data_IF_143530184254
#
_entry.id   IF_143530184254
#
_cell.length_a   1.000
_cell.length_b   1.000
_cell.length_c   1.000
_cell.angle_alpha   90.00
_cell.angle_beta   90.00
_cell.angle_gamma   90.00
#
_symmetry.space_group_name_H-M   'P 1'
#
loop_
_entity.id
_entity.type
_entity.pdbx_description
1 polymer ?
#
# COMPACT_ATOMS: atom_id res chain seq x y z
N UNK A 1 -15.70 38.96 -14.58
CA UNK A 1 -16.15 38.87 -15.74
C UNK A 1 -17.22 37.69 -15.31
N UNK A 2 -18.91 38.18 -15.09
CA UNK A 2 -19.40 37.05 -14.71
C UNK A 2 -19.98 36.04 -16.24
N UNK A 3 -19.95 34.44 -16.23
CA UNK A 3 -20.11 34.31 -17.04
C UNK A 3 -21.69 34.24 -16.63
N UNK A 4 -22.65 35.07 -17.44
CA UNK A 4 -24.20 34.44 -16.65
C UNK A 4 -24.31 33.29 -17.72
N UNK A 5 -25.24 32.29 -17.15
CA UNK A 5 -25.89 30.95 -17.33
C UNK A 5 -27.04 31.65 -18.57
N UNK A 6 -26.65 31.60 -20.14
CA UNK A 6 -27.58 32.04 -20.76
C UNK A 6 -28.93 31.34 -20.72
N UNK A 7 -29.81 31.13 -20.05
CA UNK A 7 -31.25 30.43 -20.53
C UNK A 7 -31.96 31.22 -21.52
N UNK A 8 -31.59 30.52 -22.50
CA UNK A 8 -32.41 31.27 -24.09
C UNK A 8 -33.60 30.09 -24.07
N UNK A 9 -34.72 31.38 -23.46
CA UNK A 9 -35.82 31.07 -23.57
C UNK A 9 -36.65 30.37 -24.94
N UNK A 10 -36.87 28.79 -24.98
CA UNK A 10 -37.25 28.78 -26.31
C UNK A 10 -38.80 28.31 -26.54
N UNK A 11 -39.84 29.05 -26.75
CA UNK A 11 -41.14 28.79 -27.05
C UNK A 11 -41.83 28.45 -26.48
N UNK A 12 -42.91 28.74 -25.32
CA UNK A 12 -44.17 28.48 -25.20
C UNK A 12 -45.32 28.00 -26.16
N UNK A 13 -45.02 26.67 -26.28
CA UNK A 13 -46.29 25.64 -26.47
C UNK A 13 -46.71 24.74 -25.25
N UNK A 14 -47.78 24.82 -24.86
CA UNK A 14 -48.11 25.08 -23.13
C UNK A 14 -48.18 23.24 -23.17
N UNK A 15 -47.34 23.02 -21.82
CA UNK A 15 -47.27 21.85 -21.31
C UNK A 15 -45.77 21.90 -20.85
N UNK A 16 -45.39 22.17 -19.41
CA UNK A 16 -44.02 21.75 -18.98
C UNK A 16 -42.82 22.34 -19.23
N UNK A 17 -42.25 23.49 -18.80
CA UNK A 17 -40.93 24.32 -19.14
C UNK A 17 -40.02 22.79 -19.17
N UNK A 18 -39.54 22.50 -20.14
CA UNK A 18 -38.48 21.41 -20.04
C UNK A 18 -37.01 22.29 -20.16
N UNK A 19 -36.71 22.00 -19.25
CA UNK A 19 -35.26 22.15 -18.41
C UNK A 19 -34.08 21.57 -19.24
N UNK A 20 -33.19 22.17 -20.52
CA UNK A 20 -32.46 21.57 -20.90
C UNK A 20 -31.41 21.97 -20.34
N UNK A 21 -30.47 21.26 -19.99
CA UNK A 21 -29.24 21.13 -18.78
C UNK A 21 -28.04 20.43 -19.70
N UNK A 22 -27.15 21.41 -19.68
CA UNK A 22 -26.16 21.33 -20.51
C UNK A 22 -25.26 20.60 -19.53
N UNK A 23 -24.49 19.51 -19.98
CA UNK A 23 -24.00 18.44 -19.50
C UNK A 23 -22.30 18.94 -19.64
N UNK A 24 -21.37 19.07 -18.61
CA UNK A 24 -20.16 19.49 -18.11
C UNK A 24 -19.36 19.07 -18.72
N UNK A 25 -18.68 19.19 -19.90
CA UNK A 25 -17.61 18.69 -21.07
C UNK A 25 -16.68 17.82 -19.87
N UNK A 26 -16.48 17.09 -20.55
CA UNK A 26 -15.32 15.90 -19.53
C UNK A 26 -14.58 16.66 -19.21
N UNK A 27 -13.34 16.96 -19.49
CA UNK A 27 -11.97 17.84 -18.97
C UNK A 27 -12.53 18.33 -17.35
N UNK A 28 -13.13 19.04 -17.70
CA UNK A 28 -14.35 19.81 -16.49
C UNK A 28 -14.49 19.24 -15.15
N UNK A 29 -15.47 17.95 -15.73
CA UNK A 29 -15.46 17.02 -14.58
C UNK A 29 -13.62 16.45 -13.96
N UNK A 30 -13.14 16.19 -15.20
CA UNK A 30 -11.86 15.37 -14.56
C UNK A 30 -10.92 15.86 -13.95
N UNK A 31 -10.92 17.23 -14.01
CA UNK A 31 -10.07 18.34 -13.29
C UNK A 31 -10.74 18.61 -11.65
N UNK A 32 -12.01 18.36 -11.70
CA UNK A 32 -12.69 18.71 -10.78
C UNK A 32 -12.77 17.30 -9.99
N UNK A 33 -12.91 16.03 -10.01
CA UNK A 33 -12.12 14.82 -9.32
C UNK A 33 -10.50 14.51 -9.45
N UNK A 34 -10.27 14.82 -10.40
CA UNK A 34 -8.57 14.96 -9.48
C UNK A 34 -8.73 15.70 -8.54
N UNK A 35 -9.02 17.14 -8.38
CA UNK A 35 -8.68 18.22 -7.26
C UNK A 35 -9.06 17.72 -6.11
N UNK A 36 -10.28 16.75 -5.81
CA UNK A 36 -10.73 16.51 -5.10
C UNK A 36 -10.44 15.10 -4.78
N UNK A 37 -9.66 14.68 -5.35
CA UNK A 37 -8.76 12.83 -4.80
C UNK A 37 -7.93 13.65 -4.28
N UNK A 38 -7.50 14.63 -4.72
CA UNK A 38 -5.80 15.07 -4.31
C UNK A 38 -5.90 15.23 -2.75
N UNK A 39 -6.88 16.52 -2.53
CA UNK A 39 -7.38 16.93 -1.41
C UNK A 39 -7.64 15.42 -0.11
N UNK A 40 -8.57 14.86 -0.82
CA UNK A 40 -8.58 13.52 -0.18
C UNK A 40 -7.43 12.59 0.17
N UNK A 41 -6.64 12.37 -0.46
CA UNK A 41 -5.23 11.55 -0.19
C UNK A 41 -4.53 12.85 0.66
N UNK A 42 -4.22 13.65 0.67
CA UNK A 42 -4.06 14.85 1.59
C UNK A 42 -4.56 14.69 3.08
N UNK A 43 -5.81 14.65 3.28
CA UNK A 43 -6.37 14.54 4.20
C UNK A 43 -6.29 12.95 4.88
N UNK A 44 -5.97 12.18 3.95
CA UNK A 44 -5.88 10.34 4.27
C UNK A 44 -4.51 9.73 4.51
N UNK A 45 -3.65 11.07 4.74
CA UNK A 45 -2.17 11.05 5.02
C UNK A 45 -2.14 11.61 6.12
N UNK A 46 -3.05 12.68 6.28
CA UNK A 46 -3.13 13.13 8.20
C UNK A 46 -3.79 12.07 8.68
N UNK A 47 -4.76 11.80 8.60
CA UNK A 47 -5.76 10.52 9.28
C UNK A 47 -4.62 9.80 9.23
N UNK A 48 -3.88 8.96 8.69
CA UNK A 48 -3.04 7.95 8.74
C UNK A 48 -2.19 7.94 9.71
N UNK A 49 -1.14 9.18 9.77
CA UNK A 49 -0.42 9.31 10.49
C UNK A 49 -1.29 9.41 12.24
N UNK A 50 -2.28 9.98 12.35
CA UNK A 50 -2.86 10.40 13.42
C UNK A 50 -3.22 9.28 14.29
N UNK A 51 -4.02 7.82 13.34
CA UNK A 51 -4.39 7.03 13.68
C UNK A 51 -2.98 6.03 14.18
N UNK A 52 -2.15 6.27 13.19
CA UNK A 52 -0.65 5.42 13.71
C UNK A 52 0.04 5.81 14.91
N UNK A 53 0.06 6.66 15.26
CA UNK A 53 0.12 7.21 16.52
C UNK A 53 -0.39 6.67 17.42
N UNK A 54 -1.94 6.29 17.45
CA UNK A 54 -2.87 5.99 18.38
C UNK A 54 -2.66 4.93 18.55
N UNK A 55 -2.07 4.31 17.19
CA UNK A 55 -1.94 2.46 17.44
C UNK A 55 -0.40 2.00 17.66
N UNK A 56 0.39 2.79 17.72
CA UNK A 56 1.45 2.70 18.06
C UNK A 56 1.61 3.27 19.59
N UNK A 57 1.18 4.03 20.22
CA UNK A 57 0.81 3.98 22.20
C UNK A 57 -0.41 2.92 22.22
N UNK A 58 -0.53 2.35 21.51
CA UNK A 58 -1.92 0.83 22.16
C UNK A 58 -0.45 -0.28 22.45
N UNK A 59 -0.76 -1.04 24.38
CA UNK A 59 -0.22 -1.79 24.76
C UNK A 59 0.21 -3.16 23.87
N UNK A 60 -1.26 -3.43 23.12
CA UNK A 60 -1.27 -4.63 22.16
C UNK A 60 -0.20 -3.90 20.58
N UNK A 61 -0.07 -3.52 20.29
CA UNK A 61 0.89 -2.91 18.91
C UNK A 61 2.37 -3.20 19.82
N UNK A 62 2.41 -2.50 21.01
CA UNK A 62 3.90 -2.37 21.46
C UNK A 62 4.35 -3.47 21.60
N UNK A 63 3.83 -4.59 22.14
CA UNK A 63 4.28 -6.11 22.30
C UNK A 63 4.54 -6.73 21.74
N UNK A 64 3.82 -6.32 20.62
CA UNK A 64 4.06 -7.03 19.19
C UNK A 64 4.98 -6.40 18.52
N UNK A 65 5.44 -5.44 18.45
CA UNK A 65 6.37 -4.64 17.77
C UNK A 65 7.90 -4.90 18.49
N UNK A 66 7.98 -5.08 20.42
CA UNK A 66 8.94 -5.63 21.03
C UNK A 66 9.49 -6.84 20.45
N UNK A 67 8.48 -7.65 20.79
CA UNK A 67 8.85 -9.26 20.08
C UNK A 67 8.93 -9.54 18.70
N UNK A 68 8.53 -8.62 18.10
CA UNK A 68 9.47 -8.67 16.58
C UNK A 68 10.84 -8.45 16.56
N UNK A 69 11.16 -7.03 17.42
CA UNK A 69 11.89 -6.62 17.05
C UNK A 69 13.26 -7.24 17.39
N UNK A 70 12.60 -8.29 19.01
CA UNK A 70 13.67 -9.27 20.04
C UNK A 70 13.90 -10.16 19.07
N UNK A 71 12.99 -10.86 18.61
CA UNK A 71 13.39 -12.19 17.89
C UNK A 71 14.03 -11.77 16.59
N UNK A 72 13.57 -11.00 15.82
CA UNK A 72 14.55 -10.51 14.73
C UNK A 72 16.16 -10.17 14.87
N UNK A 73 16.33 -9.07 16.15
CA UNK A 73 17.74 -9.30 16.90
C UNK A 73 17.96 -9.74 17.45
N UNK A 74 17.68 -11.17 17.95
CA UNK A 74 18.03 -12.50 18.16
C UNK A 74 18.57 -13.67 17.40
N UNK A 75 17.66 -13.17 16.14
CA UNK A 75 18.14 -14.15 14.50
C UNK A 75 19.46 -13.87 14.52
N UNK A 76 20.32 -12.78 14.80
CA UNK A 76 21.22 -12.06 13.92
C UNK A 76 20.68 -11.56 12.22
N UNK A 77 20.26 -11.58 11.85
CA UNK A 77 19.56 -11.56 10.55
C UNK A 77 19.21 -10.07 10.59
N UNK A 78 19.03 -9.33 11.00
CA UNK A 78 18.52 -8.05 11.40
C UNK A 78 19.50 -7.23 12.59
N UNK A 79 19.95 -6.12 11.75
CA UNK A 79 20.64 -5.21 12.74
C UNK A 79 19.97 -3.86 13.27
N UNK A 80 20.16 -2.97 13.91
CA UNK A 80 19.87 -1.19 14.07
C UNK A 80 20.88 -0.43 13.82
N UNK A 81 20.67 -0.03 12.51
CA UNK A 81 21.17 1.51 12.14
C UNK A 81 20.73 2.58 13.11
N UNK A 82 21.83 2.68 13.45
CA UNK A 82 21.74 4.12 14.77
C UNK A 82 21.64 5.28 14.34
N UNK A 83 21.77 5.78 12.71
CA UNK A 83 21.24 6.82 12.33
C UNK A 83 20.06 6.94 12.44
N UNK A 84 18.94 6.01 12.21
CA UNK A 84 17.98 5.67 11.64
C UNK A 84 16.99 5.40 12.38
N UNK A 85 17.43 4.53 13.63
CA UNK A 85 16.80 3.94 14.73
C UNK A 85 15.79 2.87 14.21
N UNK A 86 16.33 2.64 12.56
CA UNK A 86 15.79 1.40 11.73
C UNK A 86 16.15 0.22 12.07
N UNK A 87 15.01 -1.29 11.76
CA UNK A 87 15.53 -2.37 11.57
C UNK A 87 16.09 -2.96 10.66
N UNK A 88 17.40 -3.16 9.98
CA UNK A 88 17.80 -3.48 8.78
C UNK A 88 18.16 -5.01 8.68
N UNK A 89 17.97 -5.64 7.37
CA UNK A 89 18.93 -6.69 7.12
C UNK A 89 20.36 -6.83 7.28
N UNK A 90 21.19 -7.48 7.41
CA UNK A 90 22.31 -7.46 7.75
C UNK A 90 23.24 -6.86 6.55
N UNK A 91 22.64 -7.58 5.38
CA UNK A 91 23.44 -7.32 3.78
C UNK A 91 23.08 -5.51 3.75
N UNK A 92 21.87 -4.78 4.10
CA UNK A 92 21.69 -3.71 3.46
C UNK A 92 22.87 -3.20 4.53
N UNK A 93 22.74 -3.30 5.77
CA UNK A 93 23.56 -2.92 7.20
C UNK A 93 25.30 -2.44 6.26
N UNK A 94 25.46 -3.98 6.15
CA UNK A 94 27.08 -3.98 5.77
C UNK A 94 27.39 -3.24 4.32
N UNK A 95 26.15 -3.27 3.54
CA UNK A 95 26.53 -2.26 2.11
C UNK A 95 26.55 -0.73 2.58
N UNK A 96 25.71 -0.17 3.33
CA UNK A 96 25.17 1.01 3.89
C UNK A 96 26.59 0.99 4.80
N UNK A 97 27.15 0.80 5.30
CA UNK A 97 28.24 0.75 6.66
C UNK A 97 29.56 0.43 6.32
N UNK A 98 30.23 -0.56 4.98
CA UNK A 98 31.35 -0.66 5.02
C UNK A 98 31.78 -0.58 3.47
N UNK A 99 30.48 0.31 2.63
CA UNK A 99 30.71 0.68 1.67
C UNK A 99 31.72 0.36 0.58
N UNK A 100 32.90 0.77 0.65
CA UNK A 100 34.29 0.28 -1.06
C UNK A 100 34.62 -0.74 0.11
N UNK A 101 34.31 -1.39 1.51
CA UNK A 101 35.24 -2.39 1.29
C UNK A 101 34.35 -3.77 1.59
N UNK A 102 34.37 -4.29 0.36
CA UNK A 102 34.05 -5.54 -0.38
C UNK A 102 34.35 -6.86 1.20
N UNK A 103 35.36 -6.61 1.23
CA UNK A 103 35.77 -8.09 2.09
C UNK A 103 35.33 -7.93 3.29
N UNK A 104 35.23 -6.64 4.15
CA UNK A 104 34.39 -6.69 5.74
C UNK A 104 33.01 -7.09 5.09
N UNK A 105 32.85 -6.51 4.37
CA UNK A 105 30.81 -6.54 3.65
C UNK A 105 30.55 -8.04 3.97
N UNK A 106 31.54 -8.69 3.33
CA UNK A 106 31.31 -10.49 2.92
C UNK A 106 31.56 -11.19 4.27
N UNK A 107 32.91 -10.69 5.25
CA UNK A 107 33.12 -11.54 6.25
C UNK A 107 32.04 -11.16 7.25
N UNK A 108 31.33 -10.03 7.17
CA UNK A 108 30.40 -9.75 7.79
C UNK A 108 29.16 -10.24 7.86
N UNK A 109 28.81 -10.62 6.56
CA UNK A 109 27.39 -11.02 6.09
C UNK A 109 27.70 -13.04 6.27
N UNK A 110 29.00 -13.24 6.38
CA UNK A 110 29.08 -14.89 6.85
C UNK A 110 29.27 -15.09 8.13
N UNK A 111 29.63 -14.14 8.76
CA UNK A 111 29.68 -14.36 10.42
C UNK A 111 28.18 -14.63 10.90
N UNK A 112 27.02 -13.69 10.23
CA UNK A 112 25.76 -13.45 10.91
C UNK A 112 25.03 -14.43 10.23
N UNK A 113 25.32 -15.08 8.94
CA UNK A 113 24.14 -16.33 8.53
C UNK A 113 24.86 -17.65 9.32
N UNK A 114 26.23 -17.62 9.24
CA UNK A 114 26.88 -19.04 9.98
C UNK A 114 26.68 -18.89 11.13
N UNK A 115 26.06 -18.00 12.03
CA UNK A 115 25.93 -17.70 13.64
C UNK A 115 24.20 -18.24 13.61
N UNK A 116 23.51 -17.52 12.68
CA UNK A 116 21.86 -18.18 12.74
C UNK A 116 21.96 -19.64 12.03
N UNK A 117 22.72 -19.94 11.22
CA UNK A 117 22.21 -21.40 11.07
C UNK A 117 23.27 -22.46 11.70
N UNK A 118 24.21 -21.92 12.39
CA UNK A 118 24.91 -22.74 13.45
C UNK A 118 24.58 -23.13 15.21
N UNK A 119 23.94 -21.74 15.27
CA UNK A 119 24.31 -21.56 17.03
C UNK A 119 22.52 -21.74 17.20
N UNK A 120 21.91 -21.77 15.96
CA UNK A 120 20.49 -21.48 16.17
C UNK A 120 20.10 -20.53 16.92
N UNK A 121 19.99 -19.28 17.08
CA UNK A 121 19.58 -18.61 18.12
C UNK A 121 18.02 -18.62 18.39
N UNK A 122 17.28 -19.07 18.01
CA UNK A 122 15.76 -19.03 17.82
C UNK A 122 15.18 -20.05 17.73
N UNK A 123 16.09 -21.68 17.82
CA UNK A 123 16.07 -22.64 17.88
C UNK A 123 14.48 -22.89 16.88
N UNK A 124 15.21 -22.95 15.62
CA UNK A 124 14.35 -23.09 14.07
C UNK A 124 14.85 -24.54 13.87
N UNK A 125 16.10 -25.23 14.07
CA UNK A 125 16.14 -26.35 13.65
C UNK A 125 16.71 -27.24 14.33
N UNK A 126 16.96 -28.96 14.23
CA UNK A 126 17.49 -30.15 15.01
C UNK A 126 18.81 -29.88 14.96
N UNK A 127 19.35 -30.65 15.48
CA UNK A 127 21.02 -30.31 15.58
C UNK A 127 21.96 -31.24 14.65
N UNK A 128 22.32 -29.88 13.93
CA UNK A 128 23.22 -29.81 12.94
C UNK A 128 22.71 -29.59 11.51
N UNK A 129 21.19 -29.43 11.62
CA UNK A 129 20.20 -29.43 10.36
C UNK A 129 20.63 -28.02 9.82
N UNK A 130 21.25 -26.90 10.69
CA UNK A 130 20.96 -25.47 10.13
C UNK A 130 22.47 -25.61 9.34
N UNK A 131 23.68 -26.11 9.64
CA UNK A 131 24.65 -26.15 9.17
C UNK A 131 24.66 -27.01 7.89
N UNK A 132 23.96 -28.00 7.63
CA UNK A 132 23.51 -29.23 6.61
C UNK A 132 22.87 -28.02 5.47
N UNK A 133 21.91 -27.15 5.70
CA UNK A 133 21.26 -25.93 5.33
C UNK A 133 21.80 -25.23 4.61
N UNK A 134 22.57 -24.35 5.48
CA UNK A 134 24.03 -23.05 4.77
C UNK A 134 24.96 -24.27 3.90
N UNK A 135 25.35 -25.37 4.16
CA UNK A 135 26.65 -25.70 3.09
C UNK A 135 25.60 -26.21 2.12
N UNK A 136 24.58 -26.69 2.39
CA UNK A 136 23.66 -26.95 0.80
C UNK A 136 23.31 -26.37 -0.17
N UNK A 137 22.80 -24.70 0.94
CA UNK A 137 23.13 -23.25 -0.22
C UNK A 137 23.99 -22.73 -0.96
N UNK A 138 25.31 -23.46 -0.02
CA UNK A 138 26.68 -22.61 -1.13
C UNK A 138 27.23 -23.87 -2.03
N UNK A 139 26.83 -25.36 -1.70
CA UNK A 139 27.57 -26.31 -2.59
C UNK A 139 26.30 -27.49 -2.37
N UNK A 140 25.77 -27.69 -3.94
CA UNK A 140 24.89 -28.94 -4.35
C UNK A 140 23.74 -28.61 -5.28
N UNK A 141 23.01 -29.47 -5.45
CA UNK A 141 22.16 -29.52 -6.41
C UNK A 141 21.20 -28.04 -6.64
N UNK A 142 20.86 -28.22 -5.05
CA UNK A 142 19.89 -26.76 -5.11
C UNK A 142 20.54 -25.34 -4.60
N UNK A 143 22.04 -24.88 -4.58
CA UNK A 143 23.04 -24.50 -4.40
C UNK A 143 21.98 -23.11 -4.62
N UNK A 144 22.85 -22.00 -4.35
CA UNK A 144 22.19 -20.83 -4.92
C UNK A 144 23.52 -20.18 -6.00
N UNK A 145 22.87 -19.98 -7.06
CA UNK A 145 23.72 -19.64 -8.79
C UNK A 145 23.55 -18.16 -8.70
N UNK A 146 24.41 -17.70 -9.73
CA UNK A 146 24.40 -16.82 -9.94
C UNK A 146 23.43 -17.08 -11.06
N UNK A 147 23.34 -15.00 -11.59
CA UNK A 147 22.03 -15.64 -12.81
C UNK A 147 22.39 -15.80 -14.17
N UNK A 148 23.28 -16.28 -14.59
CA UNK A 148 24.07 -17.20 -15.53
C UNK A 148 24.51 -18.64 -15.64
N UNK A 149 24.15 -19.01 -14.10
CA UNK A 149 23.65 -20.10 -13.49
C UNK A 149 24.93 -21.27 -12.70
N UNK A 150 26.24 -20.06 -12.89
CA UNK A 150 27.37 -20.51 -12.63
C UNK A 150 27.64 -20.62 -10.71
N UNK A 151 28.40 -21.23 -10.39
CA UNK A 151 28.05 -21.17 -8.80
C UNK A 151 29.18 -20.50 -8.10
N UNK A 152 28.65 -19.79 -6.82
CA UNK A 152 29.49 -19.07 -6.11
C UNK A 152 30.28 -19.85 -5.40
N UNK A 153 30.71 -20.95 -4.83
CA UNK A 153 31.26 -21.66 -4.23
C UNK A 153 31.74 -23.61 -4.93
N UNK A 154 32.57 -23.64 -4.50
CA UNK A 154 33.26 -25.29 -4.74
C UNK A 154 34.18 -25.76 -3.63
N UNK A 155 33.91 -27.25 -3.55
CA UNK A 155 34.37 -28.02 -2.89
C UNK A 155 36.03 -27.88 -3.18
N UNK A 156 36.62 -27.47 -1.87
CA UNK A 156 38.15 -27.87 -1.58
C UNK A 156 38.63 -29.14 -1.61
N UNK A 157 39.84 -29.88 -1.19
CA UNK A 157 40.43 -31.06 -1.16
C UNK A 157 39.81 -31.79 0.21
N UNK A 158 39.18 -31.14 1.31
CA UNK A 158 38.35 -31.15 2.01
C UNK A 158 37.18 -31.60 2.26
N UNK A 159 36.62 -31.13 1.52
CA UNK A 159 34.71 -31.15 0.74
C UNK A 159 34.29 -29.89 1.29
N UNK A 160 35.17 -28.91 1.90
CA UNK A 160 35.00 -27.52 2.48
C UNK A 160 33.95 -27.29 1.21
N UNK A 161 33.10 -25.68 1.60
CA UNK A 161 32.95 -24.53 0.48
C UNK A 161 34.02 -24.00 0.37
N UNK A 162 34.10 -23.34 -0.40
CA UNK A 162 35.05 -22.62 -1.13
C UNK A 162 34.55 -21.61 -2.18
N UNK A 163 34.67 -20.19 -1.77
CA UNK A 163 34.60 -18.79 -3.11
C UNK A 163 35.50 -19.19 -4.03
N UNK A 164 34.51 -19.47 -4.92
CA UNK A 164 35.47 -19.21 -6.42
C UNK A 164 35.31 -17.95 -7.07
N UNK A 165 34.80 -16.72 -6.46
CA UNK A 165 34.23 -16.08 -7.22
C UNK A 165 34.81 -14.84 -6.44
N UNK A 166 34.94 -13.22 -6.82
CA UNK A 166 35.37 -12.10 -6.46
C UNK A 166 34.45 -11.74 -5.20
N UNK A 167 34.61 -10.80 -4.09
CA UNK A 167 33.49 -10.79 -3.07
C UNK A 167 32.29 -9.71 -3.78
N UNK A 168 32.75 -8.73 -4.73
CA UNK A 168 31.77 -8.12 -5.51
C UNK A 168 31.05 -9.10 -6.16
N UNK A 169 31.17 -9.75 -6.92
CA UNK A 169 30.19 -10.97 -7.21
C UNK A 169 29.96 -11.56 -5.46
N UNK A 170 30.54 -12.43 -5.02
CA UNK A 170 30.05 -13.20 -3.97
C UNK A 170 28.79 -12.26 -2.97
N UNK A 171 28.48 -11.07 -2.85
CA UNK A 171 27.84 -10.69 -2.24
C UNK A 171 26.58 -10.47 -2.70
N UNK A 172 26.42 -10.97 -3.81
CA UNK A 172 25.07 -11.83 -5.00
C UNK A 172 24.69 -12.57 -4.43
N UNK A 173 25.27 -13.86 -3.65
CA UNK A 173 25.21 -15.09 -2.87
C UNK A 173 24.25 -14.43 -1.58
N UNK A 174 24.99 -13.45 -0.79
CA UNK A 174 24.69 -12.94 -0.04
C UNK A 174 23.05 -12.66 0.64
N UNK A 175 23.06 -11.54 -0.92
CA UNK A 175 21.46 -10.81 -1.11
C UNK A 175 20.32 -12.00 -1.07
N UNK A 176 20.87 -13.10 -1.76
CA UNK A 176 19.69 -14.30 -2.19
C UNK A 176 19.92 -15.22 -0.54
N UNK A 177 21.04 -16.08 0.50
CA UNK A 177 21.05 -16.58 1.16
C UNK A 177 20.06 -15.65 2.30
N UNK A 178 20.04 -14.38 2.66
CA UNK A 178 19.65 -13.75 3.86
C UNK A 178 18.02 -14.05 3.10
N UNK A 179 17.53 -13.82 1.92
CA UNK A 179 16.06 -14.20 2.08
C UNK A 179 15.91 -15.74 2.48
N UNK A 180 16.66 -16.53 2.42
CA UNK A 180 16.20 -18.07 2.20
C UNK A 180 16.26 -17.95 4.33
N UNK A 181 17.36 -17.73 4.50
CA UNK A 181 17.52 -17.38 6.01
C UNK A 181 16.19 -16.55 6.90
N UNK A 182 15.65 -15.80 6.21
CA UNK A 182 14.21 -14.92 6.43
C UNK A 182 13.41 -15.76 6.06
N UNK A 183 13.04 -17.03 5.25
CA UNK A 183 12.29 -17.69 5.13
C UNK A 183 12.31 -19.08 6.18
N UNK A 184 13.47 -18.99 6.76
CA UNK A 184 13.36 -20.28 7.89
C UNK A 184 13.37 -19.51 9.47
N UNK A 185 13.09 -17.83 9.05
CA UNK A 185 12.57 -17.42 10.44
C UNK A 185 11.50 -17.60 10.33
N UNK A 186 10.50 -17.38 9.11
CA UNK A 186 9.12 -17.23 8.82
C UNK A 186 8.33 -18.43 9.63
N UNK A 187 9.60 -19.71 10.08
CA UNK A 187 9.36 -21.28 10.76
C UNK A 187 8.97 -20.95 12.33
N UNK A 188 9.58 -19.78 12.70
CA UNK A 188 8.94 -19.47 13.93
C UNK A 188 7.50 -18.45 14.50
N UNK A 189 7.15 -19.33 15.59
CA UNK A 189 5.47 -18.97 15.64
C UNK A 189 5.44 -17.94 16.39
N UNK A 190 6.25 -17.25 17.41
CA UNK A 190 6.71 -16.17 17.91
C UNK A 190 6.79 -15.13 16.53
N UNK A 191 7.70 -15.20 16.02
CA UNK A 191 8.20 -14.22 15.02
C UNK A 191 7.09 -13.60 13.27
N UNK A 192 6.33 -14.97 12.95
CA UNK A 192 5.27 -15.17 12.29
C UNK A 192 3.91 -14.60 13.02
N UNK A 193 3.73 -14.72 14.21
CA UNK A 193 2.30 -14.19 14.96
C UNK A 193 2.21 -12.59 15.17
N UNK A 194 3.70 -12.01 16.01
CA UNK A 194 3.74 -10.92 15.63
C UNK A 194 4.37 -9.76 14.22
N UNK A 195 4.61 -10.89 13.52
CA UNK A 195 4.88 -9.91 12.14
C UNK A 195 3.33 -10.50 11.21
N UNK A 196 2.44 -10.79 11.62
CA UNK A 196 1.02 -10.78 11.07
C UNK A 196 0.05 -10.08 11.41
N UNK A 197 0.42 -9.51 13.33
CA UNK A 197 -0.28 -8.93 14.05
C UNK A 197 0.22 -7.51 13.56
N UNK A 198 1.14 -7.05 13.19
CA UNK A 198 1.69 -5.58 12.87
C UNK A 198 1.05 -5.42 11.38
N UNK A 199 1.10 -6.69 10.49
CA UNK A 199 0.50 -6.41 8.91
C UNK A 199 -0.39 -6.08 8.98
N UNK A 200 -1.43 -6.79 10.09
CA UNK A 200 -2.89 -7.32 9.67
C UNK A 200 -3.67 -5.61 10.37
N UNK A 201 -2.44 -4.86 11.26
CA UNK A 201 -2.75 -3.75 12.15
C UNK A 201 -2.84 -2.57 10.95
N UNK A 202 -1.39 -2.94 9.93
CA UNK A 202 -1.33 -1.75 9.00
C UNK A 202 -2.45 -1.62 7.92
N UNK A 203 -2.64 -2.74 7.46
CA UNK A 203 -3.32 -3.16 5.95
C UNK A 203 -4.53 -3.17 6.30
N UNK A 204 -5.30 -3.64 7.18
CA UNK A 204 -6.85 -3.86 7.59
C UNK A 204 -7.07 -2.54 8.64
N UNK A 205 -6.34 -2.43 9.28
CA UNK A 205 -7.15 -1.24 10.63
C UNK A 205 -6.98 -0.23 10.10
N UNK A 206 -5.11 0.49 9.57
CA UNK A 206 -4.55 1.79 9.32
C UNK A 206 -5.35 2.23 8.43
N UNK A 207 -4.75 1.73 6.80
CA UNK A 207 -4.92 1.99 5.56
C UNK A 207 -6.79 2.14 5.28
N UNK A 208 -7.18 1.23 5.78
CA UNK A 208 -8.77 1.27 5.14
C UNK A 208 -9.33 2.61 6.19
N UNK A 209 -9.07 3.00 7.64
CA UNK A 209 -9.76 3.58 8.33
C UNK A 209 -9.42 4.65 7.80
N UNK A 210 -7.98 5.04 7.13
CA UNK A 210 -7.79 7.08 7.42
C UNK A 210 -8.78 7.38 5.60
N UNK A 211 -8.60 6.09 4.68
CA UNK A 211 -9.67 6.11 3.56
C UNK A 211 -11.31 6.57 3.85
N UNK A 212 -11.53 5.83 4.75
CA UNK A 212 -13.20 5.94 5.17
C UNK A 212 -13.21 7.10 5.93
N UNK A 213 -12.37 8.03 6.55
CA UNK A 213 -12.30 8.81 7.35
C UNK A 213 -12.51 10.09 6.44
N UNK A 214 -11.13 9.71 5.31
CA UNK A 214 -11.01 10.69 4.16
C UNK A 214 -12.24 10.85 3.65
N UNK A 215 -12.57 10.21 3.00
CA UNK A 215 -13.72 10.13 2.22
C UNK A 215 -15.07 10.25 3.18
N UNK A 216 -15.27 9.67 4.35
CA UNK A 216 -16.57 10.66 4.76
C UNK A 216 -16.30 12.12 5.15
N UNK A 217 -15.03 12.52 5.43
CA UNK A 217 -15.31 14.09 5.34
C UNK A 217 -15.17 14.90 4.06
N UNK A 218 -14.89 14.42 3.36
CA UNK A 218 -14.37 15.01 1.93
C UNK A 218 -15.94 14.67 1.04
N UNK A 219 -16.07 13.52 0.80
CA UNK A 219 -17.54 13.37 0.14
C UNK A 219 -18.62 13.50 1.16
N UNK A 220 -18.88 13.41 2.20
CA UNK A 220 -20.47 13.63 2.73
C UNK A 220 -19.65 14.74 3.87
N UNK A 221 -19.16 14.80 4.84
CA UNK A 221 -19.60 16.21 5.61
C UNK A 221 -19.16 17.42 5.01
N UNK A 222 -18.28 17.74 4.22
CA UNK A 222 -17.60 18.90 3.42
C UNK A 222 -19.28 19.20 2.01
N UNK A 223 -19.74 18.32 1.77
CA UNK A 223 -20.84 18.81 0.98
C UNK A 223 -22.35 19.17 1.66
N UNK A 224 -22.09 18.06 3.09
CA UNK A 224 -23.68 18.73 3.58
C UNK A 224 -23.62 19.50 4.37
N UNK A 225 -22.25 20.16 5.32
CA UNK A 225 -21.79 21.57 5.55
C UNK A 225 -21.98 22.62 4.82
N UNK A 226 -21.11 22.63 3.98
CA UNK A 226 -20.75 23.91 2.84
C UNK A 226 -21.48 24.00 2.11
N UNK A 227 -21.93 22.60 1.37
CA UNK A 227 -22.91 22.89 -0.13
C UNK A 227 -24.03 22.34 -0.18
N UNK A 228 -24.77 22.54 0.84
CA UNK A 228 -26.17 21.60 1.36
C UNK A 228 -27.11 21.82 0.21
N UNK A 229 -27.24 23.01 -0.89
CA UNK A 229 -27.88 23.20 -1.54
C UNK A 229 -27.91 22.73 -2.87
N UNK A 230 -26.76 22.02 -3.24
CA UNK A 230 -26.33 21.08 -4.17
C UNK A 230 -25.79 20.09 -4.14
N UNK A 231 -25.07 19.40 -2.87
CA UNK A 231 -24.84 18.61 -2.77
C UNK A 231 -23.36 18.03 -3.29
N UNK A 232 -22.20 19.49 -3.49
CA UNK A 232 -21.13 19.77 -4.29
C UNK A 232 -20.40 19.28 -3.59
N UNK A 233 -19.15 18.76 -3.95
CA UNK A 233 -17.65 18.41 -3.57
C UNK A 233 -17.13 19.32 -3.86
N UNK A 234 -16.29 19.49 -3.21
CA UNK A 234 -15.26 21.55 -2.83
C UNK A 234 -14.63 21.25 -4.42
N UNK A 235 -14.27 19.79 -5.46
CA UNK A 235 -13.52 20.39 -6.87
C UNK A 235 -14.85 20.48 -7.26
N UNK A 236 -16.50 19.99 -7.42
CA UNK A 236 -17.52 20.14 -7.97
C UNK A 236 -17.32 22.46 -7.97
N UNK A 237 -17.67 22.37 -6.14
CA UNK A 237 -17.78 23.80 -6.67
C UNK A 237 -16.77 24.87 -6.91
N UNK A 238 -15.41 24.58 -6.86
CA UNK A 238 -14.24 25.39 -7.59
C UNK A 238 -14.53 25.29 -8.94
N UNK A 239 -15.42 24.32 -9.48
CA UNK A 239 -15.23 24.16 -11.04
C UNK A 239 -16.84 24.50 -11.32
N UNK A 240 -17.57 25.35 -10.73
CA UNK A 240 -18.89 24.94 -11.13
C UNK A 240 -20.03 24.41 -11.02
N UNK A 241 -19.47 23.43 -10.97
CA UNK A 241 -20.73 22.18 -11.75
C UNK A 241 -21.91 21.96 -10.31
N UNK A 242 -22.88 21.22 -10.81
CA UNK A 242 -23.90 21.13 -9.89
C UNK A 242 -23.92 19.34 -9.94
N UNK A 243 -24.42 18.23 -9.02
CA UNK A 243 -24.87 17.52 -9.13
C UNK A 243 -26.55 17.48 -9.31
N UNK A 244 -27.37 16.96 -9.88
CA UNK A 244 -28.81 17.08 -10.50
C UNK A 244 -29.40 15.45 -10.21
N UNK A 245 -30.51 15.30 -10.24
CA UNK A 245 -31.31 14.36 -10.47
C UNK A 245 -31.89 13.69 -11.84
N UNK A 246 -32.37 12.95 -12.01
CA UNK A 246 -32.95 12.74 -13.64
C UNK A 246 -34.13 13.69 -13.97
N UNK A 247 -34.63 14.26 -13.08
CA UNK A 247 -35.83 15.64 -13.17
C UNK A 247 -34.87 16.88 -13.50
N UNK A 248 -33.42 17.20 -13.06
CA UNK A 248 -32.81 18.17 -13.38
C UNK A 248 -32.89 19.01 -12.06
N UNK A 249 -33.09 18.56 -10.82
CA UNK A 249 -33.44 19.19 -9.54
C UNK A 249 -32.05 18.70 -8.98
N UNK A 250 -32.00 18.97 -7.47
CA UNK A 250 -30.85 19.19 -6.59
C UNK A 250 -31.46 17.66 -5.87
N UNK A 251 -30.35 16.83 -5.64
CA UNK A 251 -31.24 15.66 -5.38
C UNK A 251 -31.52 15.23 -3.80
N UNK A 252 -32.26 14.53 -3.57
CA UNK A 252 -32.96 14.71 -2.28
C UNK A 252 -31.59 14.20 -1.37
N UNK A 253 -31.73 14.16 0.06
CA UNK A 253 -30.96 14.00 0.73
C UNK A 253 -30.36 12.22 0.85
N UNK A 254 -31.52 11.35 0.49
CA UNK A 254 -31.32 10.01 0.40
C UNK A 254 -30.76 9.36 -0.94
N UNK A 255 -30.93 10.35 -1.59
CA UNK A 255 -30.02 9.73 -2.89
C UNK A 255 -28.16 10.29 -2.94
N UNK A 256 -28.18 11.28 -2.22
CA UNK A 256 -26.71 11.65 -1.50
C UNK A 256 -26.12 10.40 -0.98
N UNK A 257 -26.79 10.50 0.16
CA UNK A 257 -26.59 9.42 1.15
C UNK A 257 -26.11 8.53 0.28
N UNK A 258 -26.81 7.55 -0.19
CA UNK A 258 -27.26 6.32 -0.88
C UNK A 258 -25.72 6.18 -2.16
N UNK A 259 -25.49 7.04 -2.63
CA UNK A 259 -24.35 7.45 -3.45
C UNK A 259 -22.53 7.52 -2.65
N UNK A 260 -22.93 8.41 -1.87
CA UNK A 260 -21.63 8.78 -0.65
C UNK A 260 -21.58 6.78 -0.23
N UNK A 261 -22.46 6.06 0.49
CA UNK A 261 -22.25 4.68 0.73
C UNK A 261 -22.52 3.72 -0.48
N UNK A 262 -22.23 3.54 -1.78
CA UNK A 262 -21.97 3.38 -2.60
C UNK A 262 -20.70 3.26 -3.00
N UNK A 263 -20.37 4.75 -3.12
CA UNK A 263 -18.72 4.89 -3.33
C UNK A 263 -17.91 4.52 -2.10
N UNK A 264 -18.74 4.35 -1.14
CA UNK A 264 -16.82 4.07 0.24
C UNK A 264 -17.23 2.35 0.15
N UNK A 265 -18.42 2.03 0.31
CA UNK A 265 -18.38 0.50 0.50
C UNK A 265 -17.95 -0.58 -1.14
N UNK A 266 -18.58 -0.17 -2.11
CA UNK A 266 -18.48 -0.89 -3.20
C UNK A 266 -17.11 -0.17 -4.24
N UNK A 267 -17.07 1.30 -4.47
CA UNK A 267 -15.82 1.88 -5.13
C UNK A 267 -14.43 2.15 -4.19
N UNK A 268 -14.70 2.03 -2.84
CA UNK A 268 -13.55 1.92 -1.74
C UNK A 268 -13.38 0.58 -1.38
N UNK A 269 -14.21 -0.02 -0.55
CA UNK A 269 -13.53 -1.28 0.82
C UNK A 269 -13.32 -2.04 -0.79
N UNK A 270 -14.36 -2.65 -1.29
CA UNK A 270 -14.88 -3.58 -2.19
C UNK A 270 -13.32 -3.44 -3.09
N UNK A 271 -12.73 -2.29 -3.78
CA UNK A 271 -11.56 -2.43 -4.72
C UNK A 271 -10.37 -2.67 -4.11
N UNK A 272 -10.15 -2.59 -2.65
CA UNK A 272 -9.24 -3.14 -1.96
C UNK A 272 -9.04 -4.28 -1.54
N UNK A 273 -10.27 -4.93 -1.80
CA UNK A 273 -10.11 -6.78 -1.62
C UNK A 273 -10.09 -7.55 -3.24
N UNK A 274 -10.58 -6.34 -4.27
CA UNK A 274 -11.12 -6.70 -6.20
C UNK A 274 -9.61 -6.17 -6.66
N UNK A 275 -8.46 -5.91 -5.88
CA UNK A 275 -7.50 -5.37 -6.57
C UNK A 275 -7.96 -4.20 -7.52
N UNK A 276 -8.65 -2.90 -7.10
CA UNK A 276 -9.62 -1.55 -8.25
C UNK A 276 -10.78 -2.34 -8.92
N UNK A 277 -11.07 -2.90 -9.29
CA UNK A 277 -12.06 -3.56 -10.21
C UNK A 277 -13.22 -2.79 -10.13
N UNK A 278 -14.07 -2.26 -9.26
CA UNK A 278 -14.93 -1.70 -9.06
C UNK A 278 -14.59 -0.38 -9.51
N UNK A 279 -13.82 0.42 -8.86
CA UNK A 279 -13.21 1.75 -9.07
C UNK A 279 -12.81 1.84 -10.69
N UNK A 280 -12.06 1.19 -11.42
CA UNK A 280 -12.14 0.80 -12.45
C UNK A 280 -13.52 0.85 -13.50
N UNK A 281 -14.29 0.02 -13.07
CA UNK A 281 -15.46 -0.01 -13.75
C UNK A 281 -16.38 1.61 -13.91
N UNK A 282 -15.81 1.93 -12.60
CA UNK A 282 -16.86 3.14 -12.24
C UNK A 282 -15.87 4.38 -13.26
N UNK A 283 -14.69 4.36 -13.63
CA UNK A 283 -13.58 5.21 -14.60
C UNK A 283 -14.05 4.90 -16.13
N UNK A 284 -14.14 3.76 -15.86
CA UNK A 284 -14.62 3.12 -17.33
C UNK A 284 -15.76 3.70 -17.89
N UNK A 285 -17.03 3.87 -17.11
CA UNK A 285 -18.10 4.51 -17.15
C UNK A 285 -18.25 5.38 -17.93
N UNK A 286 -17.58 6.73 -16.83
CA UNK A 286 -17.20 7.71 -16.58
C UNK A 286 -16.92 8.35 -17.90
N UNK A 287 -16.30 8.10 -18.56
CA UNK A 287 -15.30 8.36 -20.01
C UNK A 287 -16.13 7.22 -21.20
N UNK A 288 -16.42 6.12 -21.41
CA UNK A 288 -17.06 5.59 -22.18
C UNK A 288 -18.57 5.43 -22.49
N UNK A 289 -19.50 6.33 -21.80
CA UNK A 289 -20.77 5.98 -21.45
C UNK A 289 -21.09 7.60 -22.22
N UNK A 290 -22.30 7.76 -23.26
CA UNK A 290 -22.67 8.90 -23.55
C UNK A 290 -22.80 9.88 -22.78
N UNK A 291 -23.55 9.59 -21.60
CA UNK A 291 -24.31 10.24 -20.40
C UNK A 291 -22.75 10.46 -19.50
N UNK A 292 -21.60 9.73 -19.55
CA UNK A 292 -20.48 9.88 -18.74
C UNK A 292 -20.82 9.51 -17.14
N UNK A 293 -21.49 8.99 -17.09
CA UNK A 293 -21.86 8.79 -15.47
C UNK A 293 -21.04 7.81 -14.68
N UNK A 294 -20.34 8.30 -13.90
CA UNK A 294 -19.75 7.02 -13.06
C UNK A 294 -20.47 5.74 -12.48
N UNK A 295 -20.03 4.51 -12.64
CA UNK A 295 -20.83 3.03 -11.04
C UNK A 295 -21.62 4.23 -10.21
N UNK A 296 -21.09 4.89 -9.39
CA UNK A 296 -22.28 4.87 -8.30
C UNK A 296 -22.95 6.06 -8.60
N UNK A 297 -22.87 7.12 -9.80
CA UNK A 297 -24.04 8.15 -10.11
C UNK A 297 -25.23 7.51 -11.25
N UNK A 298 -24.72 6.08 -11.48
CA UNK A 298 -26.02 5.56 -12.17
C UNK A 298 -26.38 4.55 -11.27
N UNK A 299 -26.01 4.09 -10.61
CA UNK A 299 -26.87 3.29 -9.72
C UNK A 299 -27.80 4.33 -8.78
N UNK A 300 -27.31 5.06 -8.89
CA UNK A 300 -28.04 6.51 -7.88
C UNK A 300 -29.17 7.26 -8.71
N UNK A 301 -29.20 7.20 -9.93
CA UNK A 301 -29.79 7.57 -11.05
C UNK A 301 -29.23 9.57 -10.62
N UNK A 302 -28.26 9.82 -10.69
CA UNK A 302 -27.75 10.88 -10.36
C UNK A 302 -26.53 11.67 -11.71
N UNK A 303 -26.58 12.53 -11.70
CA UNK A 303 -26.44 13.03 -13.13
C UNK A 303 -25.45 14.25 -12.59
#
# INVERSE_FOLDING_TARGET
MSSEVVVENKKEVGQGIELEYFKAPLPKRAIAFLFDLMCMMVLALGAFAGLRFAVENSSSYRNAFDTYVAVSRESGLFTYEETEDNLVQIVTYAKGTFKDKLEEQVSFCESRLSTFYTVDPVHLFEEGEGLRLFNAEKVGENSIKQSDGSPYFALDSHQNPQAIVDDATLMGFYDQAIISAIEYLNRSETFVNASKKLSKTINLLLIPSSLAISMLVFEFLVPLIFFRRGWRTFGMAIFHLALLDGYAVSPRFRSFLFRFLWMLVVETLLSMVTFAVPLFVSFTMAILRKDGQPLHDYMTGLY
#
